data_IF_240065582695
#
_entry.id   IF_240065582695
#
_cell.length_a   1.000
_cell.length_b   1.000
_cell.length_c   1.000
_cell.angle_alpha   90.00
_cell.angle_beta   90.00
_cell.angle_gamma   90.00
#
_symmetry.space_group_name_H-M   'P 1'
#
loop_
_entity.id
_entity.type
_entity.pdbx_description
1 polymer ?
#
# COMPACT_ATOMS: atom_id res chain seq x y z
N UNK A 1 -1.90 -4.85 3.43
CA UNK A 1 -1.23 -6.28 3.15
C UNK A 1 -1.07 -7.51 3.77
N UNK A 2 -1.82 -8.00 4.56
CA UNK A 2 -1.87 -9.23 5.55
C UNK A 2 -2.67 -9.98 4.32
N UNK A 3 -3.86 -9.64 3.72
CA UNK A 3 -4.98 -9.97 2.95
C UNK A 3 -4.06 -10.42 1.22
N UNK A 4 -3.82 -9.40 0.75
CA UNK A 4 -2.65 -9.35 -0.36
C UNK A 4 -1.75 -10.71 0.00
N UNK A 5 -0.74 -10.23 0.54
CA UNK A 5 0.01 -11.62 1.38
C UNK A 5 -0.71 -13.32 1.18
N UNK A 6 -1.86 -13.37 1.97
CA UNK A 6 -1.80 -14.39 2.22
C UNK A 6 -2.54 -14.91 1.08
N UNK A 7 -3.47 -14.73 0.18
CA UNK A 7 -3.92 -14.59 -1.42
C UNK A 7 -2.74 -15.17 -2.26
N UNK A 8 -1.95 -14.34 -2.01
CA UNK A 8 -0.55 -15.06 -3.08
C UNK A 8 -0.14 -16.00 -2.76
N UNK A 9 0.17 -16.19 -1.20
CA UNK A 9 0.76 -17.37 -0.65
C UNK A 9 0.02 -18.64 -1.19
N UNK A 10 -1.68 -18.61 -1.15
CA UNK A 10 -2.53 -19.51 -1.49
C UNK A 10 -2.42 -20.01 -3.28
N UNK A 11 -2.45 -18.72 -4.00
CA UNK A 11 -1.58 -19.14 -5.10
C UNK A 11 -0.72 -19.65 -5.88
N UNK A 12 0.51 -19.32 -4.86
CA UNK A 12 1.83 -19.88 -5.12
C UNK A 12 1.71 -21.63 -4.74
N UNK A 13 1.16 -21.83 -3.90
CA UNK A 13 0.44 -23.27 -3.30
C UNK A 13 -0.25 -24.02 -4.04
N UNK A 14 -0.98 -23.13 -4.60
CA UNK A 14 -2.04 -24.29 -5.57
C UNK A 14 -1.57 -24.43 -7.49
N UNK A 15 -0.26 -23.25 -7.68
CA UNK A 15 0.31 -23.33 -8.55
C UNK A 15 1.68 -24.23 -8.62
N UNK A 16 2.16 -24.37 -7.52
CA UNK A 16 3.34 -25.57 -7.16
C UNK A 16 2.12 -26.70 -7.40
N UNK A 17 1.30 -27.05 -6.80
CA UNK A 17 0.35 -28.43 -7.21
C UNK A 17 -0.04 -28.46 -8.62
N UNK A 18 -0.60 -27.82 -9.50
CA UNK A 18 -0.65 -27.94 -10.82
C UNK A 18 0.75 -28.37 -11.49
N UNK A 19 1.62 -27.36 -11.55
CA UNK A 19 2.39 -27.21 -12.26
C UNK A 19 3.65 -28.38 -11.62
N UNK A 20 3.82 -28.94 -10.63
CA UNK A 20 4.98 -29.52 -9.95
C UNK A 20 5.97 -28.72 -10.60
N UNK A 21 6.10 -27.57 -10.13
CA UNK A 21 7.28 -26.85 -10.29
C UNK A 21 7.44 -26.02 -8.83
N UNK A 22 8.12 -26.24 -8.07
CA UNK A 22 8.50 -25.70 -6.78
C UNK A 22 9.18 -24.86 -6.80
N UNK A 23 9.75 -23.97 -8.10
CA UNK A 23 10.55 -23.08 -8.02
C UNK A 23 9.63 -21.80 -8.10
N UNK A 24 8.30 -21.88 -8.24
CA UNK A 24 7.32 -20.71 -7.41
C UNK A 24 7.26 -20.43 -6.11
N UNK A 25 7.64 -19.01 -5.31
CA UNK A 25 7.89 -19.22 -4.31
C UNK A 25 7.07 -17.61 -4.00
N UNK A 26 7.01 -17.33 -3.07
CA UNK A 26 6.53 -15.69 -2.28
C UNK A 26 7.70 -15.38 -0.97
N UNK A 27 7.38 -14.19 -1.72
CA UNK A 27 8.61 -13.50 -1.00
C UNK A 27 8.15 -12.00 -0.30
N UNK A 28 7.88 -12.26 0.90
CA UNK A 28 7.37 -11.22 2.17
C UNK A 28 8.25 -10.62 2.24
N UNK A 29 8.56 -8.77 2.21
CA UNK A 29 9.68 -8.02 2.44
C UNK A 29 9.03 -7.45 3.38
N UNK A 30 9.72 -7.18 4.91
CA UNK A 30 9.57 -5.97 5.81
C UNK A 30 10.64 -4.69 5.56
N UNK A 31 10.49 -3.55 5.41
CA UNK A 31 10.78 -2.38 5.12
C UNK A 31 10.56 -1.39 6.11
N UNK A 32 11.37 -1.92 7.19
CA UNK A 32 11.22 -0.42 8.54
C UNK A 32 12.17 0.73 8.35
N UNK A 33 11.86 1.97 8.32
CA UNK A 33 12.46 3.11 8.44
C UNK A 33 12.80 3.18 10.07
N UNK A 34 14.20 2.71 10.17
CA UNK A 34 14.49 2.58 11.61
C UNK A 34 14.38 1.06 12.38
N UNK A 35 13.45 1.87 13.73
CA UNK A 35 12.71 1.46 14.77
C UNK A 35 11.38 1.47 14.71
N UNK A 36 10.32 0.66 14.33
CA UNK A 36 9.19 0.47 14.20
C UNK A 36 8.32 -0.11 15.46
N UNK A 37 7.45 0.84 15.87
CA UNK A 37 6.67 0.94 17.05
C UNK A 37 5.81 -0.21 16.61
N UNK A 38 5.07 -0.83 15.56
CA UNK A 38 4.62 -1.69 15.18
C UNK A 38 4.99 -2.96 14.74
N UNK A 39 6.17 -2.98 14.75
CA UNK A 39 7.06 -4.95 15.23
C UNK A 39 6.28 -5.88 15.44
N UNK A 40 5.42 -5.92 16.55
CA UNK A 40 4.84 -7.27 16.76
C UNK A 40 3.41 -7.52 15.88
N UNK A 41 2.92 -6.61 15.28
CA UNK A 41 1.83 -5.96 14.22
C UNK A 41 2.51 -7.14 13.03
N UNK A 42 3.45 -6.71 12.42
CA UNK A 42 4.33 -7.22 11.49
C UNK A 42 4.35 -8.40 11.65
N UNK A 43 4.81 -8.86 12.64
CA UNK A 43 4.78 -10.55 12.92
C UNK A 43 3.76 -11.30 12.90
N UNK A 44 2.55 -10.49 13.70
CA UNK A 44 1.67 -11.32 13.49
C UNK A 44 0.76 -11.28 12.34
N UNK A 45 1.09 -10.71 11.36
CA UNK A 45 0.97 -10.41 10.00
C UNK A 45 1.84 -11.89 9.31
N UNK A 46 2.89 -11.77 8.94
CA UNK A 46 3.84 -12.73 9.12
C UNK A 46 3.67 -14.45 9.28
N UNK A 47 3.49 -14.33 10.59
CA UNK A 47 2.51 -15.73 11.17
C UNK A 47 1.56 -15.90 10.47
N UNK A 48 0.63 -15.16 9.87
CA UNK A 48 -0.42 -15.16 9.49
C UNK A 48 -0.18 -15.57 7.52
N UNK A 49 0.14 -14.69 6.82
CA UNK A 49 0.82 -14.99 5.68
C UNK A 49 1.61 -16.40 5.48
N UNK A 50 1.99 -16.81 6.52
CA UNK A 50 2.90 -18.05 6.52
C UNK A 50 3.80 -17.52 4.76
N UNK A 51 4.57 -16.62 4.33
CA UNK A 51 5.47 -16.16 3.40
C UNK A 51 6.29 -17.32 3.03
N UNK A 52 6.65 -18.07 1.82
CA UNK A 52 7.96 -18.70 1.77
C UNK A 52 9.09 -18.03 1.72
N UNK A 53 9.28 -17.39 1.40
CA UNK A 53 10.63 -16.59 2.01
C UNK A 53 10.05 -15.37 2.58
N UNK A 54 10.80 -14.92 3.90
CA UNK A 54 10.76 -13.46 4.73
C UNK A 54 12.26 -12.77 4.69
N UNK A 55 12.01 -11.51 4.15
CA UNK A 55 13.39 -10.77 4.49
C UNK A 55 12.99 -9.01 5.09
N UNK A 56 14.06 -8.74 5.58
CA UNK A 56 13.92 -7.17 6.37
C UNK A 56 14.85 -6.59 5.99
N UNK A 57 14.86 -4.99 5.26
CA UNK A 57 15.56 -4.39 4.79
C UNK A 57 15.31 -2.70 5.52
N UNK A 58 15.87 -2.57 6.05
CA UNK A 58 15.98 -1.23 6.71
C UNK A 58 15.88 0.00 6.01
N UNK A 59 15.31 0.62 5.23
CA UNK A 59 15.23 1.62 4.15
C UNK A 59 15.85 3.05 4.75
N UNK A 60 16.13 3.34 6.20
CA UNK A 60 16.42 4.16 6.93
C UNK A 60 17.40 4.84 6.23
N UNK A 61 19.01 3.95 5.97
CA UNK A 61 20.34 4.81 5.35
C UNK A 61 19.77 5.35 4.33
N UNK A 62 19.20 4.83 3.15
CA UNK A 62 18.89 5.29 2.31
C UNK A 62 18.01 6.32 1.78
N UNK A 63 16.73 6.42 2.93
CA UNK A 63 16.27 7.34 2.63
C UNK A 63 17.23 8.79 3.08
N UNK A 64 17.40 8.84 4.35
CA UNK A 64 18.77 9.80 4.69
C UNK A 64 19.35 10.25 3.86
N UNK A 65 19.86 9.17 3.17
CA UNK A 65 20.74 9.44 1.97
C UNK A 65 20.29 10.68 1.34
N UNK A 66 19.19 10.31 0.55
CA UNK A 66 18.44 11.02 -0.28
C UNK A 66 18.06 12.32 0.21
N UNK A 67 17.66 12.55 1.29
CA UNK A 67 17.45 13.40 2.19
C UNK A 67 18.52 13.90 2.30
N UNK A 68 19.65 14.50 2.50
CA UNK A 68 21.04 14.44 2.87
C UNK A 68 21.50 15.22 1.55
N UNK A 69 21.10 14.63 0.54
CA UNK A 69 22.17 15.22 -0.94
C UNK A 69 20.86 16.32 -1.63
N UNK A 70 19.55 16.19 -1.29
CA UNK A 70 18.74 17.15 -1.55
C UNK A 70 18.71 18.36 -1.11
N UNK A 71 19.40 18.21 0.47
CA UNK A 71 19.70 19.51 1.32
C UNK A 71 20.74 20.19 0.85
N UNK A 72 21.85 19.29 0.40
CA UNK A 72 23.35 19.74 -0.08
C UNK A 72 23.47 20.73 -0.97
N UNK A 73 21.85 20.35 -1.94
CA UNK A 73 21.42 21.36 -3.09
C UNK A 73 20.54 22.52 -3.03
N UNK A 74 20.56 22.09 -1.45
CA UNK A 74 19.59 23.89 -1.20
C UNK A 74 18.14 23.71 -1.33
N UNK A 75 17.86 22.14 -0.97
CA UNK A 75 15.70 21.87 -1.07
C UNK A 75 15.87 20.99 -0.01
N UNK A 76 15.03 21.94 0.89
CA UNK A 76 14.90 21.91 2.07
C UNK A 76 13.09 20.56 2.09
N UNK A 77 13.74 19.50 2.46
CA UNK A 77 12.71 18.64 2.45
C UNK A 77 11.26 18.38 3.72
N UNK A 78 10.22 18.85 3.16
CA UNK A 78 9.35 18.97 4.08
C UNK A 78 8.87 17.37 4.70
N UNK A 79 8.31 17.11 5.99
CA UNK A 79 7.89 16.00 6.26
C UNK A 79 7.11 15.26 5.72
N UNK A 80 6.08 16.00 4.97
CA UNK A 80 5.30 15.23 3.85
C UNK A 80 6.07 14.37 2.79
N UNK A 81 7.12 15.20 1.85
CA UNK A 81 8.14 14.96 1.48
C UNK A 81 8.94 13.86 1.37
N UNK A 82 9.26 14.13 2.62
CA UNK A 82 9.97 12.69 3.33
C UNK A 82 9.69 11.42 3.75
N UNK A 83 8.40 11.30 3.66
CA UNK A 83 6.91 10.46 4.17
C UNK A 83 6.92 9.67 2.64
N UNK A 84 7.07 10.11 1.33
CA UNK A 84 7.07 10.02 -0.17
C UNK A 84 8.44 9.69 -0.43
N UNK A 85 9.39 10.16 -0.14
CA UNK A 85 11.01 9.26 -0.33
C UNK A 85 10.94 7.80 0.41
N UNK A 86 10.31 7.90 1.69
CA UNK A 86 10.08 6.50 2.34
C UNK A 86 9.42 5.39 1.72
N UNK A 87 8.18 5.66 1.56
CA UNK A 87 7.54 5.31 0.60
C UNK A 87 7.98 4.71 -0.71
N UNK A 88 8.64 5.77 -1.51
CA UNK A 88 9.36 5.39 -2.92
C UNK A 88 10.73 4.21 -2.78
N UNK A 89 10.93 4.21 -1.37
CA UNK A 89 13.06 3.71 -1.19
C UNK A 89 12.07 2.35 -1.10
N UNK A 90 10.80 1.97 -0.17
CA UNK A 90 9.88 0.98 -0.54
C UNK A 90 9.81 0.30 -1.76
N UNK A 91 9.71 0.87 -2.37
CA UNK A 91 9.22 0.56 -3.95
C UNK A 91 10.59 0.03 -4.84
N UNK A 92 11.38 0.98 -4.33
CA UNK A 92 12.75 0.76 -4.94
C UNK A 92 13.36 -0.59 -4.73
N UNK A 93 13.23 -1.11 -3.15
CA UNK A 93 13.69 -1.91 -2.32
C UNK A 93 12.73 -3.16 -3.09
N UNK A 94 11.36 -3.25 -3.63
CA UNK A 94 10.50 -4.46 -3.55
C UNK A 94 11.13 -4.87 -5.13
N UNK A 95 11.03 -3.50 -6.47
CA UNK A 95 12.15 -4.31 -7.46
C UNK A 95 12.85 -4.30 -7.41
N UNK A 96 14.04 -3.92 -6.60
CA UNK A 96 15.37 -4.79 -7.13
C UNK A 96 15.74 -5.99 -6.39
N UNK A 97 14.60 -6.48 -5.54
CA UNK A 97 14.63 -8.27 -5.07
C UNK A 97 14.14 -8.50 -6.33
N UNK A 98 12.88 -7.74 -6.38
CA UNK A 98 11.81 -8.96 -7.42
C UNK A 98 12.76 -8.90 -8.77
N UNK A 99 13.83 -8.03 -9.08
CA UNK A 99 14.64 -8.61 -10.23
C UNK A 99 15.34 -9.62 -10.02
N UNK A 100 16.12 -9.24 -8.72
CA UNK A 100 17.51 -10.52 -8.36
C UNK A 100 16.16 -11.86 -8.45
N UNK A 101 15.50 -12.14 -8.12
CA UNK A 101 14.42 -13.20 -7.52
C UNK A 101 13.40 -13.70 -9.16
N UNK A 102 13.59 -12.81 -10.52
CA UNK A 102 12.87 -12.83 -11.63
C UNK A 102 11.44 -12.84 -11.72
N UNK A 103 11.08 -12.20 -10.60
CA UNK A 103 9.57 -12.41 -10.04
C UNK A 103 8.99 -10.88 -10.44
N UNK A 104 7.63 -10.82 -9.58
CA UNK A 104 6.62 -9.58 -9.98
C UNK A 104 5.98 -9.13 -8.41
N UNK A 105 6.24 -7.66 -8.60
CA UNK A 105 6.40 -7.17 -7.41
C UNK A 105 4.31 -7.06 -7.21
N UNK A 106 3.88 -7.32 -6.11
CA UNK A 106 2.60 -7.24 -5.47
C UNK A 106 2.03 -6.29 -5.07
N UNK A 107 1.09 -5.50 -5.16
CA UNK A 107 0.81 -4.09 -5.05
C UNK A 107 -0.44 -4.21 -3.81
N UNK A 108 -0.60 -3.42 -2.87
CA UNK A 108 -1.71 -3.81 -1.69
C UNK A 108 -2.79 -3.06 -1.83
N UNK A 109 -3.08 -2.23 -3.03
CA UNK A 109 -3.95 -0.99 -3.48
C UNK A 109 -5.34 -1.67 -3.76
N UNK A 110 -6.20 -1.02 -2.97
CA UNK A 110 -7.58 -1.72 -2.63
C UNK A 110 -8.85 -0.42 -3.41
N UNK A 111 -10.15 -0.42 -3.44
CA UNK A 111 -10.68 0.40 -4.37
C UNK A 111 -10.40 1.97 -3.54
N UNK A 112 -10.88 1.84 -1.59
CA UNK A 112 -10.77 3.12 -1.20
C UNK A 112 -9.41 4.19 -1.55
N UNK A 113 -8.47 3.77 -1.62
CA UNK A 113 -7.11 3.96 -2.06
C UNK A 113 -7.33 4.90 -3.21
N UNK A 114 -7.27 3.59 -3.89
CA UNK A 114 -7.96 3.93 -5.74
C UNK A 114 -8.33 5.40 -6.11
N UNK A 115 -10.07 5.50 -5.41
CA UNK A 115 -11.12 6.26 -5.41
C UNK A 115 -10.21 7.66 -4.25
N UNK A 116 -9.75 7.60 -3.61
CA UNK A 116 -8.73 9.12 -2.68
C UNK A 116 -7.49 9.46 -3.79
N UNK A 117 -6.82 8.27 -3.81
CA UNK A 117 -5.97 8.28 -4.28
C UNK A 117 -4.87 8.84 -3.34
N UNK A 118 -5.56 7.71 -1.68
CA UNK A 118 -4.13 8.09 -0.73
C UNK A 118 -3.58 6.84 -0.65
N UNK A 119 -2.47 7.39 -1.64
CA UNK A 119 -0.94 6.52 -2.05
C UNK A 119 -0.01 7.50 -2.67
N UNK A 120 1.39 7.04 -2.54
CA UNK A 120 2.30 7.65 -3.29
C UNK A 120 2.39 7.27 -4.41
N UNK A 121 2.56 7.98 -5.31
CA UNK A 121 2.98 7.79 -7.01
C UNK A 121 3.87 7.15 -7.10
N UNK A 122 4.28 5.81 -7.52
CA UNK A 122 5.08 5.57 -7.57
C UNK A 122 6.22 4.77 -6.46
N UNK A 123 5.40 5.19 -5.70
CA UNK A 123 5.99 4.31 -4.42
C UNK A 123 5.17 3.24 -4.18
N UNK A 124 4.35 3.32 -2.82
CA UNK A 124 3.66 2.00 -2.24
C UNK A 124 2.35 1.60 -3.80
N UNK A 125 1.75 2.72 -4.30
CA UNK A 125 1.39 2.31 -5.80
C UNK A 125 2.10 1.54 -6.72
N UNK A 126 3.15 1.79 -7.17
CA UNK A 126 3.90 1.24 -7.89
C UNK A 126 4.55 -0.62 -7.59
N UNK A 127 3.84 -1.20 -8.75
CA UNK A 127 3.39 -2.78 -8.36
C UNK A 127 2.82 -2.90 -9.64
N UNK A 128 3.39 -4.38 -10.00
CA UNK A 128 3.09 -4.84 -11.72
C UNK A 128 1.59 -5.75 -11.58
N UNK A 129 1.59 -5.93 -10.40
CA UNK A 129 0.30 -6.71 -9.99
C UNK A 129 -0.93 -6.54 -8.64
N UNK A 130 -2.14 -6.20 -8.77
CA UNK A 130 -2.53 -5.83 -7.80
C UNK A 130 -3.82 -6.55 -7.81
N UNK A 131 -3.63 -7.74 -6.50
CA UNK A 131 -4.55 -8.62 -6.33
C UNK A 131 -5.99 -8.00 -5.53
N UNK A 132 -5.56 -6.81 -4.92
CA UNK A 132 -7.11 -6.31 -3.88
C UNK A 132 -7.83 -5.21 -5.16
N UNK A 133 -7.24 -4.69 -6.15
CA UNK A 133 -8.28 -4.00 -6.98
C UNK A 133 -9.24 -3.96 -7.18
N UNK A 134 -10.16 -2.76 -6.71
CA UNK A 134 -11.26 -2.71 -6.46
C UNK A 134 -12.02 -3.47 -5.43
N UNK A 135 -11.65 -4.25 -4.25
CA UNK A 135 -12.17 -4.56 -3.49
C UNK A 135 -12.30 -3.31 -2.36
N UNK A 136 -13.55 -3.34 -1.79
CA UNK A 136 -13.71 -2.22 -0.29
C UNK A 136 -13.47 -2.40 0.75
N UNK A 137 -12.85 -2.18 1.47
CA UNK A 137 -12.36 -1.94 2.97
C UNK A 137 -13.17 -2.99 3.33
N UNK A 138 -14.59 -2.89 3.43
CA UNK A 138 -15.21 -3.79 4.09
C UNK A 138 -14.96 -5.76 3.62
N UNK A 139 -15.29 -5.48 2.35
CA UNK A 139 -14.87 -6.96 2.24
C UNK A 139 -13.37 -6.96 1.99
N UNK A 140 -12.70 -6.80 2.22
CA UNK A 140 -11.03 -6.99 2.70
C UNK A 140 -11.19 -7.38 4.03
N UNK A 141 -11.91 -6.97 4.98
CA UNK A 141 -11.97 -7.29 6.03
C UNK A 141 -12.71 -8.36 5.92
N UNK A 142 -13.61 -8.93 5.24
CA UNK A 142 -14.66 -10.16 5.63
C UNK A 142 -13.68 -11.44 5.04
N UNK A 143 -12.68 -11.06 4.11
CA UNK A 143 -12.11 -11.86 3.12
C UNK A 143 -11.00 -12.58 4.59
N UNK A 144 -10.37 -11.58 5.48
CA UNK A 144 -9.37 -11.90 6.36
C UNK A 144 -10.16 -12.13 7.54
N UNK A 145 -11.13 -12.19 7.63
CA UNK A 145 -12.44 -13.06 8.62
C UNK A 145 -12.53 -14.90 8.35
N UNK A 146 -12.46 -14.98 6.60
CA UNK A 146 -13.05 -16.04 6.53
C UNK A 146 -12.07 -16.83 6.32
N UNK A 147 -10.50 -16.11 5.91
CA UNK A 147 -9.22 -16.81 5.67
C UNK A 147 -8.88 -17.39 7.16
N UNK A 148 -9.38 -17.13 8.31
CA UNK A 148 -9.58 -17.24 10.21
C UNK A 148 -7.91 -15.86 10.18
N UNK A 149 -7.89 -15.11 9.62
CA UNK A 149 -6.88 -14.28 10.28
C UNK A 149 -6.98 -13.61 12.08
N UNK A 150 -6.31 -13.26 12.62
CA UNK A 150 -6.60 -12.77 13.98
C UNK A 150 -7.16 -11.69 13.81
N UNK A 151 -8.19 -11.48 14.54
CA UNK A 151 -9.24 -9.89 15.15
C UNK A 151 -8.50 -8.72 15.11
N UNK A 152 -7.22 -9.08 15.92
CA UNK A 152 -5.92 -8.04 15.86
C UNK A 152 -5.20 -7.11 14.14
N UNK A 153 -5.40 -8.01 13.33
CA UNK A 153 -5.10 -8.17 11.90
C UNK A 153 -5.97 -6.96 11.40
N UNK A 154 -7.87 -7.30 11.55
CA UNK A 154 -8.40 -6.71 10.11
C UNK A 154 -9.39 -5.79 11.52
N UNK A 155 -8.80 -5.69 12.83
CA UNK A 155 -9.63 -4.59 13.32
C UNK A 155 -8.49 -3.60 13.84
N UNK A 156 -7.69 -3.62 13.55
CA UNK A 156 -6.56 -2.19 13.41
C UNK A 156 -7.06 -1.28 12.66
N UNK A 157 -6.74 -0.14 13.38
CA UNK A 157 -6.80 1.12 12.70
C UNK A 157 -6.09 1.43 11.61
N UNK A 158 -6.58 1.60 10.34
CA UNK A 158 -5.26 2.21 9.57
C UNK A 158 -4.75 3.26 9.62
N UNK A 159 -3.62 3.57 9.26
CA UNK A 159 -2.67 4.29 9.62
C UNK A 159 -1.41 4.20 8.59
N UNK A 160 -1.71 5.68 7.91
CA UNK A 160 -0.23 5.91 7.13
C UNK A 160 0.96 6.44 8.26
N UNK A 161 1.74 5.96 8.48
CA UNK A 161 2.91 5.99 9.45
C UNK A 161 4.05 5.98 8.19
N UNK A 162 4.05 7.87 8.09
CA UNK A 162 4.83 7.99 6.68
C UNK A 162 5.87 9.27 7.51
N UNK A 163 4.30 10.36 7.91
CA UNK A 163 5.13 11.66 8.50
C UNK A 163 5.93 11.81 9.89
N UNK A 164 6.41 11.80 10.35
CA UNK A 164 7.67 11.74 11.49
C UNK A 164 6.55 12.93 12.43
N UNK A 165 6.28 14.18 12.04
CA UNK A 165 5.04 14.81 12.67
C UNK A 165 4.10 14.47 12.75
N UNK A 166 3.13 13.45 12.73
CA UNK A 166 1.87 12.84 12.97
C UNK A 166 2.18 10.95 12.86
N UNK A 167 3.01 11.18 13.57
CA UNK A 167 3.15 9.78 13.93
C UNK A 167 1.71 8.51 14.32
N UNK A 168 1.33 7.67 13.87
CA UNK A 168 0.17 7.22 13.63
C UNK A 168 -0.96 7.71 13.36
N UNK A 169 -1.38 9.16 12.42
CA UNK A 169 -2.61 9.38 12.19
C UNK A 169 -3.66 8.61 11.26
N UNK A 170 -5.06 8.32 11.81
CA UNK A 170 -5.55 7.99 11.32
C UNK A 170 -6.16 8.25 9.52
N UNK A 171 -5.99 6.90 9.19
CA UNK A 171 -6.40 7.77 7.73
C UNK A 171 -7.60 8.32 7.18
N UNK A 172 -8.80 7.60 8.00
CA UNK A 172 -10.07 9.18 7.96
C UNK A 172 -9.78 10.29 8.24
N UNK A 173 -8.80 10.23 8.72
CA UNK A 173 -8.97 11.83 9.58
C UNK A 173 -7.84 12.59 8.53
N UNK A 174 -6.87 11.97 7.86
CA UNK A 174 -6.43 12.25 7.05
C UNK A 174 -7.38 12.86 5.89
N UNK A 175 -8.46 11.84 5.37
CA UNK A 175 -8.93 11.91 4.42
C UNK A 175 -10.48 12.86 4.44
N UNK A 176 -10.88 13.33 5.74
CA UNK A 176 -11.80 13.82 6.10
C UNK A 176 -13.16 13.08 6.28
N UNK A 177 -12.96 11.36 6.03
CA UNK A 177 -14.78 10.99 5.35
C UNK A 177 -13.91 9.43 5.79
N UNK A 178 -14.88 8.47 6.23
CA UNK A 178 -14.85 7.53 6.77
C UNK A 178 -14.88 6.12 5.44
N UNK A 179 -14.07 5.52 5.74
CA UNK A 179 -13.99 3.82 5.30
C UNK A 179 -15.11 3.11 4.58
N UNK A 180 -16.14 3.46 5.91
CA UNK A 180 -17.93 3.07 5.22
C UNK A 180 -18.24 4.00 4.56
N UNK A 181 -18.03 5.37 4.69
CA UNK A 181 -18.58 6.45 3.76
C UNK A 181 -18.11 6.14 1.84
N UNK A 182 -16.91 5.70 2.32
CA UNK A 182 -16.38 5.33 0.49
C UNK A 182 -16.41 3.96 -0.09
N UNK A 183 -16.47 3.16 0.75
CA UNK A 183 -17.47 2.06 1.08
C UNK A 183 -18.53 1.63 0.26
N UNK A 184 -19.13 2.46 1.34
CA UNK A 184 -20.93 2.69 0.56
C UNK A 184 -21.15 3.49 -0.77
N UNK A 185 -20.50 4.88 -1.11
CA UNK A 185 -20.30 5.79 -2.57
C UNK A 185 -19.81 4.45 -3.49
N UNK A 186 -19.10 3.66 -3.05
CA UNK A 186 -18.52 2.64 -4.25
C UNK A 186 -19.66 1.62 -4.58
N UNK A 187 -20.24 1.24 -3.57
CA UNK A 187 -21.62 0.52 -3.68
C UNK A 187 -23.14 1.00 -3.73
N UNK A 188 -22.64 1.94 -4.86
CA UNK A 188 -23.63 3.02 -4.92
C UNK A 188 -24.81 3.35 -4.16
N UNK A 189 -24.84 3.09 -3.34
CA UNK A 189 -25.88 3.63 -1.60
C UNK A 189 -25.82 4.86 -1.49
N UNK A 190 -26.79 5.54 -0.39
CA UNK A 190 -26.71 6.74 -0.18
C UNK A 190 -25.72 7.11 0.66
N UNK A 191 -25.18 8.41 0.66
CA UNK A 191 -24.21 8.98 1.73
C UNK A 191 -24.38 10.25 1.84
N UNK A 192 -23.91 10.84 3.06
CA UNK A 192 -24.07 12.58 3.42
C UNK A 192 -23.43 13.42 2.19
N UNK A 193 -23.74 14.79 1.75
CA UNK A 193 -23.47 15.22 0.71
C UNK A 193 -21.75 15.72 1.17
N UNK A 194 -21.80 16.21 2.46
CA UNK A 194 -20.14 16.51 2.77
C UNK A 194 -19.41 15.63 2.78
N UNK A 195 -19.52 13.91 2.81
CA UNK A 195 -19.25 12.77 2.68
C UNK A 195 -19.05 13.01 1.37
N UNK A 196 -19.83 12.86 0.30
CA UNK A 196 -19.76 12.25 -1.35
C UNK A 196 -19.01 13.58 -2.01
N UNK A 197 -18.95 14.89 -1.62
CA UNK A 197 -18.39 16.13 -1.82
C UNK A 197 -16.99 15.63 -1.96
N UNK A 198 -15.85 14.95 -0.71
CA UNK A 198 -15.01 15.10 -0.11
C UNK A 198 -14.56 14.13 -1.33
N UNK A 199 -15.21 13.13 -1.04
CA UNK A 199 -14.53 11.49 -2.15
C UNK A 199 -14.39 12.24 -3.71
N UNK A 200 -15.45 13.12 -4.27
CA UNK A 200 -15.32 13.43 -5.34
C UNK A 200 -14.12 14.77 -5.57
N UNK A 201 -14.21 15.20 -4.34
CA UNK A 201 -12.74 16.17 -4.40
C UNK A 201 -11.29 15.64 -4.38
N UNK A 202 -11.32 14.41 -3.85
CA UNK A 202 -10.06 13.71 -3.74
C UNK A 202 -9.98 12.96 -5.13
N UNK A 203 -11.11 12.33 -5.56
CA UNK A 203 -10.94 11.25 -6.84
C UNK A 203 -10.39 12.84 -8.31
N UNK A 204 -11.09 14.18 -8.15
CA UNK A 204 -10.59 14.94 -9.00
C UNK A 204 -8.85 15.58 -8.97
N UNK A 205 -8.43 15.34 -7.45
CA UNK A 205 -6.87 16.12 -7.13
C UNK A 205 -6.24 14.91 -7.36
N UNK A 206 -6.68 13.71 -7.20
CA UNK A 206 -5.90 12.75 -7.61
C UNK A 206 -5.54 11.69 -8.76
N UNK A 207 -6.68 12.16 -9.59
CA UNK A 207 -6.58 11.61 -10.88
C UNK A 207 -5.26 11.29 -11.66
N UNK A 208 -3.83 12.80 -11.89
CA UNK A 208 -2.82 11.83 -12.43
C UNK A 208 -2.29 11.03 -11.77
N UNK A 209 -2.59 10.63 -10.50
CA UNK A 209 -2.17 9.50 -9.59
C UNK A 209 -2.47 8.01 -10.28
N UNK A 210 -3.80 7.68 -11.01
CA UNK A 210 -4.23 6.51 -11.93
C UNK A 210 -4.33 6.29 -13.01
N UNK A 211 -3.50 7.12 -13.94
CA UNK A 211 -3.11 6.99 -15.15
C UNK A 211 -0.92 6.93 -15.34
N UNK A 212 -0.75 6.44 -16.22
CA UNK A 212 0.32 6.41 -17.26
C UNK A 212 0.76 7.67 -17.41
N UNK A 213 1.94 8.52 -17.21
CA UNK A 213 2.41 9.51 -17.63
C UNK A 213 2.03 9.99 -18.86
N UNK A 214 1.44 11.25 -18.28
CA UNK A 214 0.18 12.31 -19.58
C UNK A 214 1.19 12.57 -21.11
N UNK A 215 0.44 11.90 -21.91
CA UNK A 215 0.79 12.51 -23.30
C UNK A 215 0.36 13.37 -23.66
N UNK A 216 0.51 13.59 -25.20
CA UNK A 216 -0.32 14.70 -26.21
C UNK A 216 -1.86 14.43 -26.85
N UNK A 217 -1.79 12.59 -26.50
CA UNK A 217 -3.39 12.09 -26.57
C UNK A 217 -4.25 12.35 -25.36
N UNK A 218 -3.74 12.74 -24.03
CA UNK A 218 -4.49 12.69 -22.89
C UNK A 218 -5.18 14.34 -22.76
N UNK A 219 -6.60 14.07 -22.43
CA UNK A 219 -6.99 15.07 -22.34
C UNK A 219 -7.93 15.31 -20.89
N UNK A 220 -7.78 14.46 -19.81
CA UNK A 220 -8.69 13.94 -18.48
C UNK A 220 -8.48 15.71 -17.78
N UNK A 221 -7.69 16.45 -17.58
CA UNK A 221 -7.46 17.51 -17.31
C UNK A 221 -8.13 18.71 -17.85
N UNK A 222 -8.36 18.90 -18.71
CA UNK A 222 -9.59 19.78 -19.22
C UNK A 222 -11.03 19.57 -18.75
#
# INVERSE_FOLDING_TARGET
>A
SSLAGRLVQIAIEEMRQETADETYKFVAIRLPYGVQADEEDAQRALAFIQPDVSLTVNIKAAVEGQVAALNEAGIEVSDFNKGNIKARQRMITQYAVAGQYQGAVLGTDHAAENITGFFTKFGDGGADLLPLFRLNKRQGKALLAELGADPAIYEKVPTADLEEGKPGLADEIALGVTYNDIDDYTEGKVISEDAKAKIEAWWKKTQHKRHLPISVFDDFWK
#
